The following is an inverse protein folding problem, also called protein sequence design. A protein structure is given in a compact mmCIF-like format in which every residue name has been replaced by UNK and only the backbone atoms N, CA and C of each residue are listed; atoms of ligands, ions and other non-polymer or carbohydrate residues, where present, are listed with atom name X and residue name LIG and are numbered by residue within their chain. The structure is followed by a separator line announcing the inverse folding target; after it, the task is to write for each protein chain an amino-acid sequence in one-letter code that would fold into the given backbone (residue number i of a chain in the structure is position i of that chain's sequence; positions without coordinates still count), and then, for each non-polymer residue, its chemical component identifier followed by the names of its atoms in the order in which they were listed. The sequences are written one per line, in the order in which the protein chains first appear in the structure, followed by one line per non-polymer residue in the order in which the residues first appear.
data_IF_670035176567
#
_entry.id   IF_670035176567
#
_cell.length_a   1.000
_cell.length_b   1.000
_cell.length_c   1.000
_cell.angle_alpha   90.00
_cell.angle_beta   90.00
_cell.angle_gamma   90.00
#
_symmetry.space_group_name_H-M   'P 1'
#
loop_
_entity.id
_entity.type
_entity.pdbx_description
1 polymer ?
#
# COMPACT_ATOMS: atom_id res chain seq x y z
N UNK A 1 -44.96 44.61 -4.77
CA UNK A 1 -45.92 44.97 -6.45
C UNK A 1 -44.72 45.26 -6.99
N UNK A 2 -44.01 45.12 -8.03
CA UNK A 2 -42.54 45.28 -8.91
C UNK A 2 -41.83 44.50 -8.85
N UNK A 3 -41.77 44.00 -9.75
CA UNK A 3 -40.62 43.46 -10.30
C UNK A 3 -40.71 42.90 -12.17
N UNK A 4 -40.60 43.38 -12.84
CA UNK A 4 -40.58 43.05 -14.40
C UNK A 4 -39.23 42.62 -14.92
N UNK A 5 -39.14 41.82 -16.19
CA UNK A 5 -38.53 41.76 -16.95
C UNK A 5 -37.12 40.25 -16.72
N UNK A 6 -36.17 40.18 -17.54
CA UNK A 6 -36.89 39.40 -18.87
C UNK A 6 -35.61 38.77 -19.58
N UNK A 7 -36.23 37.46 -20.44
CA UNK A 7 -36.01 36.98 -21.17
C UNK A 7 -34.73 36.83 -21.59
N UNK A 8 -33.68 35.91 -22.09
CA UNK A 8 -32.84 35.08 -23.60
C UNK A 8 -32.20 34.34 -22.93
N UNK A 9 -32.33 32.64 -23.96
CA UNK A 9 -32.10 32.58 -24.90
C UNK A 9 -30.53 32.51 -25.09
N UNK A 10 -30.33 30.74 -25.51
CA UNK A 10 -29.32 30.51 -26.85
C UNK A 10 -29.25 29.02 -26.65
N UNK A 11 -29.89 28.56 -27.29
CA UNK A 11 -29.80 27.19 -28.13
C UNK A 11 -28.34 27.11 -28.64
N UNK A 12 -27.26 26.38 -28.79
CA UNK A 12 -26.47 26.18 -30.11
C UNK A 12 -26.07 24.55 -29.87
N UNK A 13 -26.37 23.90 -31.16
CA UNK A 13 -25.85 22.57 -31.80
C UNK A 13 -24.78 22.93 -32.46
N UNK A 14 -24.13 22.02 -32.57
CA UNK A 14 -22.52 21.74 -32.96
C UNK A 14 -22.41 20.59 -33.56
N UNK A 15 -22.77 20.00 -34.78
CA UNK A 15 -21.87 18.60 -34.98
C UNK A 15 -20.68 19.23 -36.21
N UNK A 16 -19.76 18.24 -35.80
CA UNK A 16 -18.72 18.34 -36.74
C UNK A 16 -18.11 16.83 -36.81
N UNK A 17 -17.47 16.86 -38.21
CA UNK A 17 -17.36 15.55 -39.02
C UNK A 17 -15.38 15.57 -38.51
N UNK A 18 -15.14 13.84 -38.90
CA UNK A 18 -13.84 13.60 -39.22
C UNK A 18 -12.39 14.49 -38.86
N UNK A 19 -11.61 13.24 -38.16
CA UNK A 19 -10.56 12.90 -39.07
C UNK A 19 -9.97 11.84 -38.33
N UNK A 20 -9.14 10.53 -39.38
CA UNK A 20 -8.20 9.67 -38.82
C UNK A 20 -6.77 10.63 -39.02
N UNK A 21 -5.65 9.81 -38.12
CA UNK A 21 -4.34 9.52 -38.69
C UNK A 21 -4.15 8.34 -37.94
N UNK A 22 -3.39 7.90 -39.25
CA UNK A 22 -2.51 6.61 -39.20
C UNK A 22 -1.01 7.07 -38.52
N UNK A 23 -0.25 6.66 -38.01
CA UNK A 23 0.98 5.95 -37.32
C UNK A 23 1.20 4.98 -36.74
N UNK A 24 1.97 4.14 -38.08
CA UNK A 24 2.62 2.90 -37.48
C UNK A 24 3.88 3.33 -36.74
N UNK A 25 3.97 2.54 -35.12
CA UNK A 25 4.80 2.45 -34.47
C UNK A 25 5.86 1.52 -34.31
N UNK A 26 7.15 0.87 -34.92
CA UNK A 26 7.49 -0.23 -34.50
C UNK A 26 8.23 -0.86 -33.42
N UNK A 27 7.52 -0.72 -32.89
CA UNK A 27 8.17 -1.62 -31.14
C UNK A 27 9.30 -2.89 -31.73
N UNK A 28 10.37 -2.33 -31.18
CA UNK A 28 12.04 -3.72 -31.27
C UNK A 28 11.36 -4.40 -30.49
N UNK A 29 11.35 -5.57 -30.65
CA UNK A 29 11.16 -6.67 -29.52
C UNK A 29 12.57 -7.08 -28.66
N UNK A 30 12.86 -6.56 -27.69
CA UNK A 30 13.94 -6.71 -26.85
C UNK A 30 13.82 -8.14 -25.72
N UNK A 31 14.15 -9.41 -26.75
CA UNK A 31 13.78 -10.55 -26.21
C UNK A 31 14.97 -10.72 -24.71
N UNK A 32 13.85 -9.99 -23.64
CA UNK A 32 14.15 -10.94 -22.48
C UNK A 32 14.02 -12.77 -21.94
N UNK A 33 15.02 -13.81 -22.29
CA UNK A 33 15.21 -14.56 -21.74
C UNK A 33 15.07 -14.54 -19.98
N UNK A 34 13.46 -14.94 -19.96
CA UNK A 34 13.63 -15.43 -18.14
C UNK A 34 14.39 -17.24 -18.16
N UNK A 35 15.42 -17.33 -18.03
CA UNK A 35 16.26 -18.39 -17.34
C UNK A 35 14.96 -18.61 -16.17
N UNK A 36 14.07 -19.82 -15.94
CA UNK A 36 13.65 -20.35 -14.38
C UNK A 36 14.92 -20.26 -14.21
N UNK A 37 15.32 -19.43 -12.62
CA UNK A 37 16.21 -20.43 -11.72
C UNK A 37 15.58 -21.32 -10.67
N UNK A 38 15.93 -21.93 -10.65
CA UNK A 38 15.70 -22.83 -9.15
C UNK A 38 16.01 -22.03 -7.94
N UNK A 39 15.97 -22.51 -7.11
CA UNK A 39 16.73 -21.56 -5.68
C UNK A 39 17.77 -22.96 -5.31
N UNK A 40 18.82 -22.44 -6.34
CA UNK A 40 20.26 -22.95 -5.77
C UNK A 40 20.69 -22.21 -4.22
N UNK A 41 20.70 -23.38 -3.36
CA UNK A 41 21.24 -22.88 -2.33
C UNK A 41 22.34 -22.06 -2.10
N UNK A 42 22.88 -20.79 -1.74
CA UNK A 42 24.02 -19.69 -2.01
C UNK A 42 24.83 -20.42 -1.36
N UNK A 43 26.08 -20.98 -1.93
CA UNK A 43 27.43 -21.12 -1.62
C UNK A 43 28.12 -19.94 -1.21
N UNK A 44 28.61 -19.91 -0.23
CA UNK A 44 29.39 -19.00 0.34
C UNK A 44 29.90 -17.45 -0.02
N UNK A 45 28.70 -17.06 -0.42
CA UNK A 45 28.17 -15.08 -0.85
C UNK A 45 27.47 -14.88 0.84
N UNK A 46 28.40 -13.76 0.71
CA UNK A 46 28.18 -13.12 2.26
C UNK A 46 26.14 -13.18 2.10
N UNK A 47 25.69 -13.53 3.53
CA UNK A 47 24.54 -13.44 3.93
C UNK A 47 23.82 -11.94 3.98
N UNK A 48 23.50 -11.74 3.26
CA UNK A 48 23.20 -10.11 3.26
C UNK A 48 21.23 -9.48 3.95
N UNK A 49 22.32 -9.45 5.22
CA UNK A 49 20.67 -8.70 6.49
C UNK A 49 20.52 -7.62 6.85
N UNK A 50 19.52 -6.85 6.43
CA UNK A 50 19.05 -5.79 6.07
C UNK A 50 17.99 -5.38 7.04
N UNK A 51 17.63 -4.25 7.39
CA UNK A 51 16.46 -3.63 7.89
C UNK A 51 15.00 -4.06 7.59
N UNK A 52 14.91 -4.87 6.29
CA UNK A 52 13.72 -5.50 5.88
C UNK A 52 13.80 -6.93 6.16
N UNK A 53 14.49 -7.38 5.92
CA UNK A 53 14.53 -9.08 5.74
C UNK A 53 15.68 -9.89 7.61
N UNK A 54 16.26 -8.73 8.78
CA UNK A 54 16.50 -9.48 10.02
C UNK A 54 15.80 -10.04 10.37
N UNK A 55 14.03 -10.42 10.19
CA UNK A 55 13.14 -10.95 11.10
C UNK A 55 13.27 -12.11 9.92
N UNK A 56 13.64 -12.73 9.21
CA UNK A 56 13.31 -13.91 8.16
C UNK A 56 13.98 -14.51 9.21
N UNK A 57 13.04 -16.01 8.98
CA UNK A 57 13.53 -17.45 9.80
C UNK A 57 14.54 -17.72 9.40
N UNK A 58 15.45 -17.99 8.00
CA UNK A 58 16.37 -18.16 7.72
C UNK A 58 17.74 -17.69 8.61
N UNK A 59 17.59 -16.70 9.22
CA UNK A 59 18.49 -15.82 9.94
C UNK A 59 18.64 -15.81 11.41
N UNK A 60 17.31 -16.55 12.09
CA UNK A 60 17.13 -17.30 13.30
C UNK A 60 18.56 -17.05 14.17
N UNK A 61 19.20 -18.28 13.46
CA UNK A 61 20.97 -18.74 14.08
C UNK A 61 21.71 -17.93 13.29
N UNK A 62 21.67 -16.90 12.84
CA UNK A 62 22.83 -15.71 12.35
C UNK A 62 23.59 -15.10 13.40
N UNK A 63 25.10 -15.42 13.42
CA UNK A 63 25.80 -14.65 14.20
C UNK A 63 25.94 -13.45 14.13
N UNK A 64 25.10 -12.70 13.22
CA UNK A 64 25.49 -11.08 13.14
C UNK A 64 23.90 -10.80 12.70
N UNK A 65 23.56 -9.78 13.45
CA UNK A 65 22.02 -9.05 13.67
C UNK A 65 21.74 -8.00 12.24
N UNK A 66 22.83 -7.63 11.52
CA UNK A 66 22.27 -6.70 9.99
C UNK A 66 23.65 -7.10 9.33
N UNK A 67 23.92 -7.03 8.21
CA UNK A 67 25.73 -6.96 7.26
C UNK A 67 25.22 -6.43 6.54
N UNK A 68 24.29 -5.52 6.11
CA UNK A 68 23.79 -4.89 4.75
C UNK A 68 24.56 -2.94 5.28
N UNK A 69 25.83 -2.94 4.20
CA UNK A 69 26.42 -1.54 4.74
C UNK A 69 25.41 -0.42 5.05
N UNK A 70 24.18 -0.48 4.26
CA UNK A 70 23.59 0.90 4.25
C UNK A 70 22.74 0.87 5.34
N UNK A 71 22.03 -0.20 5.96
CA UNK A 71 21.47 -0.77 7.55
C UNK A 71 22.35 -0.17 9.05
N UNK A 72 23.62 -0.64 8.62
CA UNK A 72 24.67 -0.20 9.51
C UNK A 72 24.50 0.85 9.54
N UNK A 73 24.85 1.75 8.24
CA UNK A 73 25.30 2.91 8.77
C UNK A 73 23.58 4.06 8.78
N UNK A 74 22.34 3.38 8.72
CA UNK A 74 21.05 3.94 9.02
C UNK A 74 21.00 4.06 10.46
N UNK A 75 21.36 2.84 11.21
CA UNK A 75 21.62 2.78 12.46
C UNK A 75 22.43 3.53 13.28
N UNK A 76 23.52 3.84 12.39
CA UNK A 76 24.64 4.76 13.01
C UNK A 76 24.22 5.89 13.18
N UNK A 77 23.69 6.87 12.14
CA UNK A 77 23.59 7.85 11.92
C UNK A 77 22.26 8.49 13.23
N UNK A 78 21.26 7.42 13.50
CA UNK A 78 20.52 7.72 14.34
C UNK A 78 21.05 7.13 15.78
N UNK A 79 22.31 6.42 16.03
CA UNK A 79 22.84 6.31 17.03
C UNK A 79 21.81 5.07 17.38
N UNK A 80 20.80 3.99 16.96
CA UNK A 80 20.68 3.00 17.18
C UNK A 80 21.49 1.56 17.22
N UNK A 81 21.43 0.70 18.70
CA UNK A 81 22.44 -0.27 18.67
C UNK A 81 21.08 -1.09 17.38
N UNK A 82 22.04 -2.14 16.30
CA UNK A 82 21.36 -3.24 15.81
C UNK A 82 20.79 -4.24 16.73
N UNK A 83 20.90 -4.87 18.07
CA UNK A 83 20.48 -5.65 18.43
C UNK A 83 19.37 -5.29 19.65
N UNK A 84 19.10 -3.53 19.44
CA UNK A 84 17.85 -3.18 20.07
C UNK A 84 16.67 -3.12 19.42
N UNK A 85 16.47 -3.11 17.68
CA UNK A 85 15.47 -3.74 16.49
C UNK A 85 14.86 -4.94 16.69
N UNK A 86 15.73 -5.93 17.78
CA UNK A 86 14.98 -7.13 17.67
C UNK A 86 14.30 -7.97 18.84
N UNK A 87 13.40 -8.46 18.70
CA UNK A 87 12.24 -8.28 19.34
C UNK A 87 12.94 -9.30 20.79
N UNK A 88 12.11 -8.75 21.96
CA UNK A 88 12.61 -9.37 22.96
C UNK A 88 11.65 -9.95 23.99
N UNK A 89 12.42 -11.21 24.35
CA UNK A 89 11.20 -12.52 24.53
C UNK A 89 11.34 -11.63 26.55
N UNK A 90 10.12 -12.32 26.86
CA UNK A 90 9.15 -11.88 28.15
C UNK A 90 10.09 -12.19 28.86
N UNK A 91 11.04 -13.55 28.83
CA UNK A 91 12.15 -14.11 30.00
C UNK A 91 13.03 -12.91 30.32
N UNK A 92 13.85 -12.22 29.05
CA UNK A 92 14.73 -11.33 28.82
C UNK A 92 14.01 -9.63 29.53
N UNK A 93 13.04 -9.79 29.81
CA UNK A 93 12.16 -8.72 30.93
C UNK A 93 11.92 -9.17 31.95
N UNK A 94 11.81 -10.38 32.54
CA UNK A 94 11.22 -11.24 34.05
C UNK A 94 12.31 -10.63 34.77
N UNK A 95 12.62 -9.24 35.50
CA UNK A 95 13.01 -9.67 36.88
C UNK A 95 12.40 -10.40 37.63
N UNK A 96 12.83 -11.21 38.60
CA UNK A 96 11.99 -12.07 39.62
C UNK A 96 11.50 -11.30 40.05
N UNK A 97 10.77 -9.99 40.22
CA UNK A 97 9.29 -9.73 41.40
C UNK A 97 8.82 -9.13 40.42
N UNK A 98 8.25 -8.72 39.10
CA UNK A 98 7.24 -8.16 38.42
C UNK A 98 6.19 -9.45 38.23
N UNK A 99 5.10 -8.56 38.49
CA UNK A 99 3.91 -9.71 38.25
C UNK A 99 3.44 -9.94 36.71
N UNK A 100 2.92 -10.81 35.95
CA UNK A 100 2.44 -10.78 34.82
C UNK A 100 2.02 -10.73 34.04
N UNK A 101 1.15 -9.74 34.51
CA UNK A 101 0.04 -8.42 34.24
C UNK A 101 1.00 -7.29 33.33
N UNK A 102 1.73 -6.98 34.53
CA UNK A 102 2.46 -5.44 34.02
C UNK A 102 3.66 -5.90 33.05
N UNK A 103 3.99 -7.21 33.08
CA UNK A 103 5.23 -7.95 32.36
C UNK A 103 4.74 -7.63 30.17
N UNK A 104 2.94 -7.69 30.56
CA UNK A 104 2.55 -7.77 28.92
C UNK A 104 2.42 -6.27 28.64
N UNK A 105 2.06 -5.58 29.38
CA UNK A 105 2.15 -3.98 29.59
C UNK A 105 3.26 -3.54 28.90
N UNK A 106 4.05 -3.98 29.70
CA UNK A 106 5.82 -3.30 29.81
C UNK A 106 6.30 -3.61 28.20
N UNK A 107 6.38 -5.36 27.89
CA UNK A 107 6.20 -5.60 26.70
C UNK A 107 6.34 -5.29 25.34
N UNK A 108 4.52 -4.85 25.65
CA UNK A 108 3.87 -3.86 24.27
C UNK A 108 4.48 -2.50 24.40
N UNK A 109 4.64 -1.95 25.53
CA UNK A 109 5.25 -0.48 25.21
C UNK A 109 6.33 -0.79 24.62
N UNK A 110 7.58 -1.71 25.28
CA UNK A 110 8.58 -2.07 24.18
C UNK A 110 8.99 -2.25 22.99
N UNK A 111 7.97 -3.19 22.28
CA UNK A 111 7.48 -3.22 21.31
C UNK A 111 7.12 -2.00 20.70
N UNK A 112 5.91 -1.08 20.96
CA UNK A 112 6.03 -0.17 20.54
C UNK A 112 7.33 1.27 19.99
N UNK A 113 7.79 1.25 21.01
CA UNK A 113 9.32 1.74 20.98
C UNK A 113 10.04 0.96 19.97
N UNK A 114 10.51 -0.57 19.83
CA UNK A 114 11.29 -1.08 18.85
C UNK A 114 10.72 -1.02 17.55
N UNK A 115 9.83 -0.84 17.26
CA UNK A 115 8.93 -0.37 16.02
C UNK A 115 9.47 0.95 15.21
N UNK A 116 8.74 1.51 16.53
CA UNK A 116 9.63 3.39 16.30
C UNK A 116 10.80 3.23 15.61
N UNK A 117 12.13 2.55 16.35
CA UNK A 117 13.32 3.40 15.88
C UNK A 117 13.71 2.43 14.39
N UNK A 118 13.02 1.03 14.26
CA UNK A 118 12.92 0.18 13.43
C UNK A 118 12.68 0.81 12.03
N UNK A 119 11.28 2.16 12.43
CA UNK A 119 10.69 2.61 10.83
C UNK A 119 11.60 3.76 10.96
N UNK A 120 12.33 4.61 12.04
CA UNK A 120 13.06 5.63 11.91
C UNK A 120 14.77 5.08 10.99
N UNK A 121 15.07 4.06 11.29
CA UNK A 121 16.35 3.63 10.67
C UNK A 121 15.81 2.92 9.25
N UNK A 122 14.39 2.57 8.99
CA UNK A 122 14.31 2.44 7.13
C UNK A 122 14.29 3.60 6.46
N UNK A 123 13.62 4.89 7.25
CA UNK A 123 13.69 5.94 6.54
C UNK A 123 14.75 6.75 6.41
N UNK A 124 16.06 6.40 7.18
CA UNK A 124 17.19 6.87 6.79
C UNK A 124 17.80 6.18 5.62
N UNK A 125 17.53 4.81 5.91
CA UNK A 125 18.37 3.89 4.94
C UNK A 125 17.89 4.38 3.56
N UNK A 126 17.03 5.10 3.24
CA UNK A 126 15.99 5.22 1.90
C UNK A 126 16.66 6.56 1.74
N UNK A 127 17.02 7.63 2.92
CA UNK A 127 18.08 8.90 2.46
C UNK A 127 19.05 8.62 2.02
N UNK A 128 19.98 7.72 2.62
CA UNK A 128 20.98 7.61 2.02
C UNK A 128 21.42 6.38 0.65
N UNK A 129 20.31 6.05 0.58
CA UNK A 129 20.15 5.33 -1.03
C UNK A 129 19.92 6.29 -2.06
N UNK A 130 19.20 7.85 -1.39
CA UNK A 130 19.03 8.86 -2.78
C UNK A 130 20.30 9.53 -2.77
N UNK A 131 20.56 10.38 -1.25
CA UNK A 131 22.12 10.36 -1.18
C UNK A 131 23.31 9.88 -2.31
N UNK A 132 23.75 8.77 -2.26
CA UNK A 132 24.30 7.82 -2.69
C UNK A 132 23.42 7.90 -4.46
N UNK A 133 22.76 8.41 -4.80
CA UNK A 133 21.83 8.37 -6.14
C UNK A 133 22.30 9.50 -6.99
N UNK A 134 22.69 10.21 -6.11
CA UNK A 134 22.54 11.84 -6.38
C UNK A 134 23.81 12.30 -6.24
N UNK A 135 24.91 11.65 -5.48
CA UNK A 135 26.48 11.67 -5.71
C UNK A 135 27.06 10.73 -6.48
N UNK A 136 26.38 10.21 -7.44
CA UNK A 136 27.30 9.45 -8.61
C UNK A 136 27.56 10.61 -9.58
N UNK A 137 28.79 10.82 -9.54
CA UNK A 137 29.24 11.89 -10.89
C UNK A 137 28.67 11.14 -11.99
N UNK A 138 27.27 11.12 -12.74
CA UNK A 138 27.41 11.22 -14.21
C UNK A 138 28.75 11.13 -14.73
N UNK A 139 29.17 10.18 -15.75
CA UNK A 139 30.44 10.04 -16.32
C UNK A 139 30.42 11.35 -17.20
N UNK A 140 30.67 12.34 -17.44
CA UNK A 140 31.09 13.31 -18.56
C UNK A 140 31.30 12.27 -19.70
N UNK A 141 30.19 12.56 -20.48
CA UNK A 141 31.03 12.22 -22.00
C UNK A 141 31.64 13.28 -22.48
N UNK A 142 32.62 13.01 -22.29
CA UNK A 142 33.63 14.04 -23.14
C UNK A 142 33.26 14.28 -24.56
N UNK A 143 32.50 15.60 -24.54
CA UNK A 143 32.64 15.79 -26.19
C UNK A 143 34.14 15.57 -27.00
N UNK A 144 33.20 15.41 -28.30
CA UNK A 144 34.80 15.12 -29.44
C UNK A 144 35.84 16.71 -29.04
N UNK A 145 37.08 15.99 -29.25
CA UNK A 145 38.02 16.86 -29.51
C UNK A 145 38.76 15.58 -30.26
N UNK A 146 38.74 15.58 -32.06
CA UNK A 146 39.26 15.17 -32.90
C UNK A 146 41.11 15.90 -32.81
N UNK A 147 42.20 15.06 -32.86
CA UNK A 147 42.71 15.46 -33.10
C UNK A 147 43.62 15.09 -34.88
N UNK A 148 43.30 15.76 -35.42
CA UNK A 148 44.11 15.52 -36.94
C UNK A 148 45.10 14.13 -37.63
N UNK A 149 44.96 13.92 -38.43
CA UNK A 149 45.49 13.38 -39.60
C UNK A 149 47.17 13.77 -39.03
N UNK A 150 47.74 13.21 -39.30
CA UNK A 150 49.14 12.73 -39.89
C UNK A 150 49.41 11.64 -40.21
N UNK A 151 49.93 11.25 -41.47
CA UNK A 151 50.23 10.30 -42.37
C UNK A 151 51.69 9.97 -41.68
N UNK A 152 51.51 8.57 -41.42
CA UNK A 152 52.99 7.50 -41.91
C UNK A 152 52.72 6.22 -42.14
N UNK A 153 53.43 5.64 -43.25
CA UNK A 153 53.28 4.95 -44.13
C UNK A 153 54.19 4.06 -43.94
N UNK A 154 54.11 2.81 -43.61
CA UNK A 154 55.08 1.40 -43.91
C UNK A 154 54.22 0.48 -43.65
N UNK A 155 53.66 -0.64 -44.52
CA UNK A 155 54.31 -1.86 -45.08
C UNK A 155 54.26 -2.61 -44.15
N UNK A 156 53.70 -3.43 -43.95
CA UNK A 156 53.96 -4.79 -44.39
C UNK A 156 52.82 -6.09 -43.76
N UNK A 157 52.65 -7.03 -45.37
CA UNK A 157 51.80 -7.79 -45.47
C UNK A 157 52.04 -8.83 -44.65
N UNK A 158 51.04 -9.94 -44.84
CA UNK A 158 50.40 -11.36 -44.43
C UNK A 158 50.96 -11.99 -42.72
N UNK A 159 49.89 -12.75 -42.41
CA UNK A 159 49.12 -13.90 -43.09
C UNK A 159 48.77 -14.70 -41.72
N UNK A 160 47.45 -15.37 -41.70
CA UNK A 160 46.81 -16.52 -41.55
C UNK A 160 47.97 -17.41 -40.69
N UNK A 161 47.92 -18.10 -39.58
CA UNK A 161 48.02 -19.18 -39.32
C UNK A 161 47.23 -19.48 -37.67
N UNK A 162 46.58 -20.06 -37.10
CA UNK A 162 46.31 -21.31 -36.57
C UNK A 162 47.26 -22.51 -36.33
N UNK A 163 47.00 -22.53 -35.19
CA UNK A 163 47.96 -24.17 -34.13
C UNK A 163 47.45 -23.42 -32.91
N UNK A 164 46.40 -24.08 -31.85
CA UNK A 164 46.45 -25.36 -31.33
C UNK A 164 47.73 -25.83 -31.15
N UNK A 165 47.90 -25.63 -29.96
CA UNK A 165 48.65 -26.77 -28.50
C UNK A 165 48.37 -26.49 -26.91
N UNK A 166 47.60 -27.31 -26.76
CA UNK A 166 47.81 -27.40 -25.01
C UNK A 166 48.68 -28.47 -25.58
N UNK A 167 49.76 -29.29 -24.24
CA UNK A 167 49.20 -28.96 -23.39
C UNK A 167 50.52 -28.82 -21.58
N UNK A 168 49.32 -29.42 -20.68
CA UNK A 168 50.40 -30.28 -19.51
C UNK A 168 50.96 -29.66 -18.72
N UNK A 169 51.10 -28.95 -17.19
CA UNK A 169 51.51 -29.69 -16.23
C UNK A 169 52.52 -29.20 -15.02
N UNK A 170 52.49 -29.12 -13.87
CA UNK A 170 53.10 -28.90 -13.14
C UNK A 170 54.21 -28.00 -12.48
N UNK A 171 54.00 -27.25 -11.51
CA UNK A 171 54.57 -27.09 -10.39
C UNK A 171 53.94 -26.75 -8.80
N UNK A 172 54.21 -27.19 -8.10
CA UNK A 172 53.79 -27.12 -6.15
C UNK A 172 54.51 -25.73 -5.96
N UNK A 173 53.91 -25.10 -4.88
CA UNK A 173 54.81 -24.38 -4.02
C UNK A 173 54.06 -22.86 -3.97
N UNK A 174 53.88 -21.93 -3.05
CA UNK A 174 54.10 -22.00 -1.74
C UNK A 174 53.46 -21.23 -0.74
N UNK A 175 52.33 -21.53 0.49
CA UNK A 175 51.93 -20.57 1.13
C UNK A 175 52.89 -19.22 1.93
N UNK A 176 52.45 -18.38 1.46
CA UNK A 176 53.06 -17.47 2.86
C UNK A 176 52.12 -16.10 2.74
N UNK A 177 50.97 -15.59 4.15
CA UNK A 177 50.47 -14.56 4.26
C UNK A 177 51.00 -14.71 5.89
N UNK A 178 52.04 -13.80 5.97
CA UNK A 178 51.05 -12.65 7.49
C UNK A 178 51.25 -11.32 7.39
N UNK A 179 50.60 -10.61 7.73
CA UNK A 179 49.98 -9.50 8.54
C UNK A 179 51.22 -8.91 8.93
N UNK A 180 51.03 -7.41 9.02
CA UNK A 180 51.39 -6.28 9.89
C UNK A 180 50.82 -4.77 10.00
N UNK A 181 49.92 -4.30 10.52
CA UNK A 181 50.01 -3.70 11.31
C UNK A 181 50.50 -1.96 10.87
N UNK A 182 49.67 -1.36 10.73
CA UNK A 182 49.48 0.62 10.45
C UNK A 182 48.53 0.58 12.25
N UNK A 183 49.31 1.15 13.17
CA UNK A 183 49.08 1.76 13.93
C UNK A 183 49.80 2.96 13.40
N UNK A 184 49.08 4.17 13.07
CA UNK A 184 49.47 5.80 13.67
C UNK A 184 47.89 6.54 13.28
N UNK A 185 47.45 7.01 14.67
CA UNK A 185 47.53 8.33 14.98
C UNK A 185 47.01 9.37 14.79
N UNK A 186 45.77 10.04 15.21
CA UNK A 186 45.55 11.33 15.51
C UNK A 186 44.19 11.74 16.33
N UNK A 187 44.45 11.69 17.63
CA UNK A 187 44.08 12.84 18.36
C UNK A 187 43.03 13.42 18.72
N UNK A 188 42.89 13.30 19.87
CA UNK A 188 41.59 13.91 20.68
C UNK A 188 41.73 15.36 20.56
N UNK A 189 40.56 16.28 20.59
CA UNK A 189 40.02 17.38 20.66
C UNK A 189 39.20 17.46 21.53
N UNK A 190 39.26 17.91 22.94
CA UNK A 190 38.28 17.94 24.22
C UNK A 190 37.82 19.14 23.66
N UNK A 191 36.86 19.91 23.44
CA UNK A 191 36.12 21.27 24.02
C UNK A 191 34.65 21.15 24.56
N UNK A 192 35.02 21.52 25.97
CA UNK A 192 33.62 21.49 26.74
C UNK A 192 33.37 23.06 26.65
N UNK A 193 32.11 23.15 26.47
CA UNK A 193 31.49 24.64 26.79
C UNK A 193 30.18 24.32 27.72
N UNK A 194 30.33 24.23 29.15
CA UNK A 194 29.40 24.59 30.11
C UNK A 194 29.03 25.66 29.52
N UNK A 195 27.15 26.05 29.58
CA UNK A 195 26.49 26.72 30.16
C UNK A 195 25.02 26.46 31.16
N UNK A 196 25.43 26.87 32.47
CA UNK A 196 24.36 26.81 33.31
C UNK A 196 23.96 28.26 32.89
N UNK A 197 22.31 28.18 32.86
CA UNK A 197 21.27 29.38 33.68
C UNK A 197 20.01 28.33 33.96
N UNK A 198 20.24 28.74 35.63
CA UNK A 198 18.40 28.87 36.18
C UNK A 198 17.25 28.53 35.53
N UNK A 199 16.50 27.66 36.24
CA UNK A 199 15.23 28.23 36.46
C UNK A 199 14.62 29.35 36.38
N UNK A 200 13.55 29.43 35.85
CA UNK A 200 11.70 29.33 37.11
C UNK A 200 10.77 29.76 35.67
N UNK A 201 9.50 28.59 36.43
CA UNK A 201 8.24 29.02 36.81
C UNK A 201 7.52 29.01 35.61
N UNK A 202 6.08 27.98 36.29
CA UNK A 202 4.66 27.96 35.67
C UNK A 202 4.23 26.91 35.11
N UNK A 203 3.54 25.58 35.67
CA UNK A 203 2.48 24.96 34.77
C UNK A 203 2.00 24.82 35.77
N UNK A 204 0.36 24.78 35.40
CA UNK A 204 -0.75 24.78 36.06
C UNK A 204 -0.98 23.43 36.28
N UNK A 205 -1.76 23.25 37.36
CA UNK A 205 -2.24 21.66 38.11
C UNK A 205 -3.56 21.16 37.59
N UNK A 206 -3.80 19.94 37.53
CA UNK A 206 -4.24 18.32 37.07
C UNK A 206 -4.94 17.91 38.00
N UNK A 207 -6.34 18.86 38.13
CA UNK A 207 -7.17 17.72 39.46
C UNK A 207 -7.40 16.32 39.24
N UNK A 208 -6.89 15.43 40.56
CA UNK A 208 -7.41 14.04 40.77
C UNK A 208 -9.04 13.68 41.33
N UNK A 209 -9.32 12.77 40.96
CA UNK A 209 -10.17 12.51 41.35
C UNK A 209 -10.22 10.68 40.65
N UNK A 210 -10.08 9.90 40.90
CA UNK A 210 -10.71 9.40 42.49
C UNK A 210 -12.04 8.77 42.18
N UNK A 211 -12.31 7.70 41.57
CA UNK A 211 -13.92 6.61 41.74
C UNK A 211 -13.47 5.59 41.51
N UNK A 212 -13.03 5.03 42.62
CA UNK A 212 -13.95 3.29 42.78
C UNK A 212 -14.31 2.20 41.52
N UNK A 213 -13.71 1.31 41.52
CA UNK A 213 -14.77 0.92 40.67
C UNK A 213 -15.63 -0.51 41.35
N UNK A 214 -16.39 -0.49 41.08
CA UNK A 214 -17.65 -1.45 42.34
C UNK A 214 -17.56 -2.85 41.09
N UNK A 215 -16.90 -4.13 41.06
CA UNK A 215 -17.40 -5.26 40.43
C UNK A 215 -18.64 -5.61 40.41
N UNK A 216 -19.83 -6.10 39.33
CA UNK A 216 -20.33 -6.80 39.04
C UNK A 216 -20.24 -7.38 37.98
N UNK A 217 -19.86 -8.97 37.72
CA UNK A 217 -19.86 -10.23 36.95
C UNK A 217 -20.96 -10.88 36.54
N UNK A 218 -21.13 -10.67 35.53
CA UNK A 218 -22.13 -12.06 34.69
C UNK A 218 -22.07 -12.35 33.12
N UNK A 219 -21.81 -13.31 32.88
CA UNK A 219 -21.87 -14.30 31.26
C UNK A 219 -23.25 -14.30 30.95
N UNK A 220 -23.73 -13.85 29.54
CA UNK A 220 -24.05 -15.15 28.28
C UNK A 220 -23.71 -14.62 27.28
N UNK A 221 -23.15 -15.73 25.99
CA UNK A 221 -24.12 -16.50 25.62
C UNK A 221 -24.59 -15.40 24.44
N UNK A 222 -24.06 -15.09 23.07
CA UNK A 222 -24.37 -15.51 21.98
C UNK A 222 -25.92 -15.27 21.34
N UNK A 223 -26.73 -14.42 20.21
CA UNK A 223 -27.27 -14.67 19.72
C UNK A 223 -28.07 -13.24 18.67
N UNK A 224 -27.25 -13.27 17.51
CA UNK A 224 -28.13 -12.45 16.34
C UNK A 224 -29.44 -11.00 16.75
N UNK A 225 -28.74 -9.79 16.37
CA UNK A 225 -29.56 -9.07 16.87
C UNK A 225 -29.14 -7.23 16.21
N UNK A 226 -28.15 -6.96 15.21
CA UNK A 226 -27.81 -6.12 14.39
C UNK A 226 -29.07 -4.98 13.69
N UNK A 227 -29.48 -3.80 14.72
CA UNK A 227 -30.30 -2.63 13.94
C UNK A 227 -31.61 -2.60 15.07
N UNK A 228 -31.41 -2.07 15.92
CA UNK A 228 -32.14 -0.67 16.84
C UNK A 228 -31.18 -0.29 17.86
N UNK A 229 -30.68 0.81 17.93
CA UNK A 229 -30.37 1.50 19.24
C UNK A 229 -29.70 2.86 18.62
N UNK A 230 -30.34 4.18 17.69
CA UNK A 230 -29.78 5.29 17.67
C UNK A 230 -31.00 5.89 17.84
N UNK A 231 -31.44 6.66 18.56
CA UNK A 231 -31.79 8.01 19.02
C UNK A 231 -32.25 8.08 20.27
N UNK A 232 -32.18 8.20 21.56
CA UNK A 232 -32.22 8.25 22.66
C UNK A 232 -31.93 9.55 24.00
N UNK A 233 -30.96 10.47 23.78
CA UNK A 233 -30.20 11.04 24.19
C UNK A 233 -30.56 12.84 23.45
N UNK A 234 -31.01 12.78 22.67
CA UNK A 234 -31.18 14.24 22.31
C UNK A 234 -33.01 14.83 22.94
N UNK A 235 -33.75 13.85 23.69
CA UNK A 235 -34.88 14.13 23.84
C UNK A 235 -35.36 14.35 24.97
N UNK A 236 -34.32 14.11 26.15
CA UNK A 236 -34.32 14.47 27.18
C UNK A 236 -34.18 16.09 27.27
N UNK A 237 -33.45 16.54 27.00
CA UNK A 237 -32.81 18.03 27.37
C UNK A 237 -34.08 19.06 26.95
N UNK A 238 -34.80 19.29 25.69
CA UNK A 238 -35.76 19.34 25.11
C UNK A 238 -37.08 19.62 25.79
N UNK A 239 -37.42 18.32 26.50
CA UNK A 239 -38.21 18.15 27.19
C UNK A 239 -38.48 18.70 28.33
N UNK A 240 -37.14 19.18 29.32
CA UNK A 240 -36.46 19.61 30.27
C UNK A 240 -36.71 21.23 29.78
N UNK A 241 -36.32 21.78 29.26
CA UNK A 241 -36.15 23.33 28.53
C UNK A 241 -37.88 23.27 28.19
N UNK A 242 -38.71 22.96 27.76
CA UNK A 242 -40.41 22.92 27.39
C UNK A 242 -40.94 23.22 29.07
N UNK A 243 -40.39 22.12 30.24
CA UNK A 243 -40.72 22.15 32.00
C UNK A 243 -40.22 23.75 32.21
N UNK A 244 -39.31 23.73 31.84
CA UNK A 244 -39.16 25.23 32.75
C UNK A 244 -39.47 26.42 31.77
N UNK A 245 -40.05 26.37 30.76
CA UNK A 245 -40.96 27.39 30.58
C UNK A 245 -42.16 27.58 30.98
N UNK A 246 -42.49 26.40 30.98
CA UNK A 246 -43.88 26.08 31.95
C UNK A 246 -44.15 26.56 32.88
N UNK A 247 -42.74 26.83 34.07
CA UNK A 247 -42.79 27.24 35.72
C UNK A 247 -42.59 28.81 35.33
N UNK A 248 -41.87 29.48 34.03
CA UNK A 248 -42.35 30.74 34.06
C UNK A 248 -43.26 31.91 34.24
N UNK A 249 -44.04 31.31 33.26
CA UNK A 249 -45.58 31.71 32.75
C UNK A 249 -46.82 31.31 34.26
N UNK A 250 -46.39 30.92 35.39
CA UNK A 250 -47.02 30.84 36.73
C UNK A 250 -46.93 31.56 37.56
N UNK A 251 -45.61 32.54 37.53
CA UNK A 251 -45.37 33.46 38.55
C UNK A 251 -45.81 34.70 38.19
N UNK A 252 -46.47 35.06 37.33
CA UNK A 252 -46.81 36.31 36.94
C UNK A 252 -48.59 36.53 37.36
N UNK A 253 -49.65 36.21 38.42
CA UNK A 253 -50.56 36.87 38.57
C UNK A 253 -50.47 37.20 40.31
N UNK A 254 -50.83 38.36 40.20
CA UNK A 254 -51.37 39.08 40.94
C UNK A 254 -51.34 38.90 42.66
N UNK A 255 -49.94 39.39 43.12
CA UNK A 255 -50.10 39.71 44.48
C UNK A 255 -50.80 41.10 44.70
N UNK A 256 -52.31 41.24 45.10
CA UNK A 256 -53.04 42.51 45.67
C UNK A 256 -52.04 43.74 46.30
N UNK A 257 -52.16 44.45 45.85
CA UNK A 257 -51.52 46.00 46.74
C UNK A 257 -51.91 46.28 48.29
N UNK A 258 -51.29 45.80 48.84
CA UNK A 258 -51.77 45.82 50.17
C UNK A 258 -51.40 47.09 50.63
N UNK A 259 -50.64 48.16 49.79
CA UNK A 259 -49.45 49.19 50.23
C UNK A 259 -50.37 50.81 50.34
N UNK A 260 -51.67 50.43 49.31
CA UNK A 260 -52.62 51.70 49.25
C UNK A 260 -53.29 52.06 50.43
N UNK A 261 -53.92 50.78 51.15
CA UNK A 261 -54.59 51.34 52.48
C UNK A 261 -53.66 52.16 53.44
N UNK A 262 -52.22 52.07 53.56
CA UNK A 262 -51.94 52.32 54.90
C UNK A 262 -50.83 53.52 54.65
N UNK A 263 -50.42 54.24 52.97
CA UNK A 263 -50.56 55.38 52.48
C UNK A 263 -51.68 56.20 53.04
N UNK A 264 -53.10 55.76 52.57
CA UNK A 264 -54.39 56.37 52.82
C UNK A 264 -54.51 56.47 54.67
N UNK A 265 -54.02 55.39 54.96
CA UNK A 265 -54.00 55.85 56.77
C UNK A 265 -53.21 57.06 57.35
N UNK A 266 -52.33 57.07 56.71
CA UNK A 266 -51.18 57.93 57.54
C UNK A 266 -51.04 59.64 57.11
N UNK A 267 -52.21 59.83 55.75
CA UNK A 267 -52.44 61.44 55.64
C UNK A 267 -53.29 61.74 56.13
N UNK A 268 -54.41 60.66 56.31
CA UNK A 268 -55.77 61.40 57.29
C UNK A 268 -55.00 61.38 58.59
N UNK A 269 -54.25 60.76 59.06
CA UNK A 269 -53.77 60.64 61.02
C UNK A 269 -53.06 62.44 60.34
N UNK A 270 -52.17 62.48 59.48
CA UNK A 270 -51.32 63.99 59.63
C UNK A 270 -52.04 65.10 59.47
N UNK A 271 -53.32 64.90 58.86
CA UNK A 271 -54.58 65.66 58.64
C UNK A 271 -55.36 65.74 60.03
N UNK A 272 -55.42 65.08 60.78
CA UNK A 272 -55.94 64.97 62.44
C UNK A 272 -54.78 65.94 63.22
N UNK A 273 -53.05 65.80 63.42
CA UNK A 273 -52.43 66.27 64.12
C UNK A 273 -52.63 67.78 63.80
N UNK A 274 -52.48 68.09 62.30
CA UNK A 274 -52.44 69.59 61.47
C UNK A 274 -53.81 70.71 62.13
N UNK A 275 -55.23 69.49 62.34
CA UNK A 275 -56.27 70.14 62.68
C UNK A 275 -56.41 70.24 64.19
N UNK A 276 -55.16 69.45 65.12
CA UNK A 276 -55.28 69.59 66.22
C UNK A 276 -54.38 71.11 67.23
N UNK A 277 -53.08 70.82 66.39
CA UNK A 277 -52.16 71.98 66.31
C UNK A 277 -53.05 73.10 66.75
N UNK A 278 -53.77 73.88 65.37
CA UNK A 278 -54.74 74.88 65.20
C UNK A 278 -55.23 75.59 66.33
N UNK A 279 -56.33 74.38 67.31
CA UNK A 279 -57.00 74.36 68.46
C UNK A 279 -56.38 74.56 69.64
N UNK A 280 -55.45 74.51 69.87
CA UNK A 280 -54.64 74.35 71.18
C UNK A 280 -53.50 75.10 71.02
N UNK A 281 -53.76 76.15 72.71
CA UNK A 281 -52.87 77.46 72.78
C UNK A 281 -52.51 77.54 74.31
N UNK A 282 -51.95 76.48 74.63
CA UNK A 282 -50.93 76.15 75.58
C UNK A 282 -49.75 75.26 75.44
N UNK A 283 -48.46 76.23 76.04
CA UNK A 283 -47.21 75.89 75.38
C UNK A 283 -46.44 74.62 75.68
N UNK A 284 -47.21 73.25 76.55
CA UNK A 284 -46.80 72.54 76.66
C UNK A 284 -46.95 71.45 75.77
N UNK A 285 -48.47 71.88 74.86
CA UNK A 285 -48.45 70.65 73.75
C UNK A 285 -48.09 71.07 72.57
N UNK A 286 -47.21 72.14 72.23
CA UNK A 286 -46.76 72.40 71.11
C UNK A 286 -45.26 71.49 71.12
N UNK A 287 -44.70 71.52 72.43
CA UNK A 287 -43.18 70.57 72.32
C UNK A 287 -43.69 69.01 71.93
N UNK A 288 -45.17 68.11 72.48
CA UNK A 288 -45.12 67.23 71.89
C UNK A 288 -45.90 66.62 70.56
N UNK A 289 -46.18 68.18 70.05
CA UNK A 289 -46.95 67.99 68.70
C UNK A 289 -45.71 68.06 67.46
N UNK A 290 -44.71 68.62 68.25
CA UNK A 290 -43.38 68.76 67.19
C UNK A 290 -42.72 67.41 67.89
N UNK A 291 -42.47 66.71 68.35
CA UNK A 291 -42.20 65.08 68.82
C UNK A 291 -43.05 64.33 67.92
N UNK A 292 -43.95 64.21 67.91
CA UNK A 292 -45.71 63.46 67.48
C UNK A 292 -44.86 63.58 65.91
N UNK A 293 -44.68 65.22 64.70
CA UNK A 293 -44.23 65.51 63.62
C UNK A 293 -43.46 64.32 63.69
N UNK A 294 -42.17 64.86 64.14
CA UNK A 294 -40.78 64.52 64.16
C UNK A 294 -40.92 62.73 64.08
N UNK A 295 -41.34 61.94 64.71
CA UNK A 295 -41.58 60.91 64.79
C UNK A 295 -42.74 60.52 63.27
N UNK A 296 -43.44 60.84 63.27
CA UNK A 296 -44.00 60.55 61.57
C UNK A 296 -43.38 60.86 60.36
N UNK A 297 -42.55 61.68 60.52
CA UNK A 297 -41.33 62.38 59.34
C UNK A 297 -40.32 60.80 59.44
N UNK A 298 -40.12 60.40 60.59
CA UNK A 298 -38.84 59.25 60.69
C UNK A 298 -39.56 58.26 60.14
N UNK A 299 -40.53 57.66 60.94
CA UNK A 299 -41.52 56.81 59.65
C UNK A 299 -42.06 56.81 58.65
N UNK A 300 -41.97 58.05 57.85
CA UNK A 300 -41.91 58.15 56.19
C UNK A 300 -40.85 57.89 55.53
N UNK A 301 -39.67 58.40 56.33
CA UNK A 301 -38.43 58.55 55.29
C UNK A 301 -37.82 56.66 55.68
N UNK A 302 -38.08 56.27 56.50
CA UNK A 302 -38.16 54.58 57.08
C UNK A 302 -38.85 53.66 55.83
N UNK A 303 -39.85 54.36 55.63
CA UNK A 303 -40.83 53.69 54.42
C UNK A 303 -40.74 53.76 53.17
N UNK A 304 -39.92 55.34 53.36
CA UNK A 304 -39.44 55.42 51.43
C UNK A 304 -37.93 54.74 51.40
N UNK A 305 -37.57 54.67 52.66
CA UNK A 305 -36.06 53.61 52.47
C UNK A 305 -36.18 52.48 52.18
N UNK A 306 -37.33 51.55 52.73
CA UNK A 306 -37.45 50.45 52.53
C UNK A 306 -38.10 49.87 51.47
N UNK A 307 -38.66 50.90 50.88
CA UNK A 307 -39.37 51.39 49.22
C UNK A 307 -37.90 51.28 48.65
N UNK A 308 -37.00 52.22 48.22
CA UNK A 308 -36.04 51.99 47.59
C UNK A 308 -35.16 50.77 48.06
N UNK A 309 -35.05 50.00 48.72
CA UNK A 309 -34.36 48.96 48.66
C UNK A 309 -35.20 48.19 48.15
N UNK A 310 -36.12 47.62 48.21
CA UNK A 310 -37.24 47.01 47.35
C UNK A 310 -37.13 47.04 45.74
N UNK A 311 -37.66 48.22 45.72
CA UNK A 311 -37.08 48.48 44.05
C UNK A 311 -35.30 47.89 43.56
N UNK A 312 -34.58 48.91 44.03
CA UNK A 312 -33.16 47.78 44.28
C UNK A 312 -33.23 46.39 44.17
N UNK A 313 -33.22 45.79 44.79
CA UNK A 313 -33.67 44.08 44.91
C UNK A 313 -34.60 43.58 44.02
N UNK A 314 -35.82 44.37 43.67
CA UNK A 314 -36.39 43.71 42.29
C UNK A 314 -35.87 44.09 40.80
N UNK A 315 -35.00 45.64 40.98
CA UNK A 315 -34.36 45.37 39.60
C UNK A 315 -33.01 44.51 39.33
N UNK A 316 -32.08 44.34 40.86
CA UNK A 316 -31.40 43.27 40.79
C UNK A 316 -31.71 42.18 40.38
N UNK A 317 -32.41 41.68 40.64
CA UNK A 317 -32.97 40.37 40.08
C UNK A 317 -33.34 40.64 38.97
N UNK A 318 -34.18 41.43 38.30
CA UNK A 318 -33.61 41.18 36.82
C UNK A 318 -33.13 41.33 35.75
N UNK A 319 -32.12 42.35 36.47
CA UNK A 319 -30.60 42.49 35.74
C UNK A 319 -29.79 40.97 36.27
N UNK A 320 -30.49 40.28 37.27
CA UNK A 320 -29.18 38.62 37.42
C UNK A 320 -30.10 37.94 35.83
N UNK A 321 -31.25 37.77 36.00
CA UNK A 321 -32.33 36.94 35.06
C UNK A 321 -31.76 37.12 33.72
N UNK A 322 -31.96 38.22 33.47
CA UNK A 322 -30.91 38.87 32.12
C UNK A 322 -30.07 37.96 31.86
N UNK A 323 -28.97 38.59 32.68
CA UNK A 323 -27.45 37.93 32.72
C UNK A 323 -27.77 36.69 32.64
N UNK A 324 -28.60 35.90 32.93
CA UNK A 324 -28.79 33.96 33.16
C UNK A 324 -29.07 33.72 31.26
N UNK A 325 -30.62 34.63 31.18
CA UNK A 325 -30.83 34.37 29.83
C UNK A 325 -29.66 34.71 28.67
N UNK A 326 -28.82 35.60 28.83
CA UNK A 326 -27.46 35.62 27.95
C UNK A 326 -26.52 34.55 27.97
N UNK A 327 -26.31 33.52 29.15
CA UNK A 327 -25.45 32.91 29.41
C UNK A 327 -26.06 31.63 28.98
N UNK A 328 -27.30 31.86 29.37
CA UNK A 328 -28.25 30.25 28.10
C UNK A 328 -28.20 30.50 27.12
N UNK A 329 -28.36 31.60 26.34
CA UNK A 329 -28.04 31.90 24.58
C UNK A 329 -27.31 31.33 24.49
N UNK A 330 -26.01 31.49 25.19
CA UNK A 330 -24.71 31.66 24.67
C UNK A 330 -23.84 29.87 24.71
N UNK A 331 -24.43 29.82 26.07
CA UNK A 331 -24.41 27.77 25.92
C UNK A 331 -25.09 27.13 24.41
N UNK A 332 -26.06 27.76 24.42
CA UNK A 332 -26.90 27.10 23.46
C UNK A 332 -26.40 27.06 22.11
N UNK A 333 -25.80 28.54 21.43
CA UNK A 333 -24.81 28.90 20.53
C UNK A 333 -23.50 27.88 20.69
N UNK A 334 -22.77 27.79 21.60
CA UNK A 334 -21.60 26.89 21.41
C UNK A 334 -22.04 25.68 21.29
N UNK A 335 -22.93 24.43 22.08
CA UNK A 335 -23.45 23.66 21.29
C UNK A 335 -23.85 23.17 20.07
N UNK A 336 -24.46 24.31 19.36
CA UNK A 336 -24.86 24.48 18.13
C UNK A 336 -23.23 23.76 17.05
N UNK A 337 -22.39 24.95 17.61
CA UNK A 337 -21.29 25.42 16.63
C UNK A 337 -20.76 23.87 16.89
N UNK A 338 -20.50 23.02 18.28
CA UNK A 338 -20.17 21.63 18.13
C UNK A 338 -20.63 21.02 17.53
N UNK A 339 -22.15 20.67 17.24
CA UNK A 339 -22.73 19.62 16.97
C UNK A 339 -22.47 19.76 15.55
N UNK A 340 -22.41 21.38 14.83
CA UNK A 340 -22.09 21.19 13.35
C UNK A 340 -20.78 21.08 13.15
N UNK A 341 -19.81 21.63 13.89
CA UNK A 341 -18.36 21.23 13.86
C UNK A 341 -18.28 19.68 13.75
N UNK A 342 -18.88 18.70 15.04
CA UNK A 342 -18.42 17.27 14.35
C UNK A 342 -19.27 16.66 13.85
N UNK A 343 -20.43 17.05 13.09
CA UNK A 343 -21.29 16.51 11.95
C UNK A 343 -19.90 16.66 10.55
N UNK A 344 -19.37 18.20 10.25
CA UNK A 344 -17.79 18.37 9.28
C UNK A 344 -17.06 17.07 9.18
N UNK A 345 -17.02 17.16 10.81
CA UNK A 345 -16.04 15.89 10.43
C UNK A 345 -15.80 14.60 10.32
N UNK A 346 -17.03 13.75 10.79
CA UNK A 346 -18.13 12.96 10.21
C UNK A 346 -18.59 12.55 8.94
N UNK A 347 -18.98 13.79 8.26
CA UNK A 347 -19.04 13.53 6.98
C UNK A 347 -17.44 13.63 6.32
N UNK A 348 -16.57 14.73 6.43
CA UNK A 348 -15.23 14.39 5.96
C UNK A 348 -14.66 12.59 6.21
N UNK A 349 -15.00 12.40 7.69
CA UNK A 349 -14.54 10.69 7.49
C UNK A 349 -15.33 9.84 6.60
N UNK A 350 -16.50 10.17 6.23
CA UNK A 350 -17.44 8.87 5.16
C UNK A 350 -16.99 9.54 3.56
N UNK A 351 -16.47 11.11 3.66
CA UNK A 351 -16.20 11.14 1.97
C UNK A 351 -14.80 10.11 2.11
N UNK A 352 -13.80 10.70 2.98
CA UNK A 352 -12.50 9.74 3.20
C UNK A 352 -12.42 8.22 2.79
N UNK A 353 -13.61 7.84 3.09
CA UNK A 353 -13.84 6.19 3.58
C UNK A 353 -14.80 6.09 2.14
N UNK A 354 -15.06 6.99 1.86
CA UNK A 354 -15.97 6.51 0.08
C UNK A 354 -15.09 6.67 -0.84
N UNK A 355 -13.57 7.47 -0.81
CA UNK A 355 -12.89 7.82 -2.01
C UNK A 355 -11.84 6.53 -1.63
N UNK A 356 -11.51 5.77 -0.82
CA UNK A 356 -10.78 4.97 -0.39
C UNK A 356 -11.25 3.46 -1.46
N UNK A 357 -12.53 3.55 -0.63
CA UNK A 357 -13.34 2.25 -0.88
C UNK A 357 -13.88 2.37 -2.88
N UNK A 358 -13.63 3.95 -3.21
CA UNK A 358 -13.79 3.84 -4.60
C UNK A 358 -12.92 3.48 -5.27
N UNK A 359 -11.11 4.27 -4.64
CA UNK A 359 -10.45 3.44 -4.98
C UNK A 359 -9.66 2.25 -4.96
N UNK A 360 -9.66 1.68 -3.92
CA UNK A 360 -9.71 0.06 -3.92
C UNK A 360 -10.64 -0.69 -4.93
N UNK A 361 -11.95 -0.36 -5.22
CA UNK A 361 -11.90 -0.89 -6.51
C UNK A 361 -12.24 -0.30 -7.47
N UNK A 362 -11.31 0.32 -7.62
CA UNK A 362 -10.33 0.16 -9.33
C UNK A 362 -9.28 -0.38 -9.22
N UNK A 363 -8.17 -0.40 -7.86
CA UNK A 363 -7.19 -1.05 -8.19
C UNK A 363 -7.64 -2.72 -8.47
N UNK A 364 -9.02 -3.12 -7.87
CA UNK A 364 -9.01 -4.82 -8.03
C UNK A 364 -9.62 -4.93 -9.25
N UNK A 365 -10.60 -3.85 -9.75
CA UNK A 365 -11.19 -4.20 -11.50
C UNK A 365 -9.89 -4.11 -12.35
N UNK A 366 -8.77 -3.35 -12.07
CA UNK A 366 -7.46 -3.37 -13.01
C UNK A 366 -7.05 -4.86 -12.81
N UNK A 367 -6.74 -5.06 -11.22
CA UNK A 367 -6.14 -6.71 -11.31
C UNK A 367 -7.01 -7.49 -11.90
N UNK A 368 -8.02 -7.41 -11.77
CA UNK A 368 -9.01 -8.88 -12.24
C UNK A 368 -8.33 -8.36 -14.04
N UNK A 369 -8.80 -7.28 -14.63
CA UNK A 369 -8.26 -7.08 -15.74
C UNK A 369 -6.97 -7.66 -16.78
N UNK A 370 -5.90 -7.41 -15.99
CA UNK A 370 -4.59 -7.95 -15.94
C UNK A 370 -4.39 -8.77 -16.17
N UNK A 371 -5.43 -9.73 -15.09
CA UNK A 371 -5.13 -11.25 -14.71
C UNK A 371 -5.80 -12.06 -15.82
N UNK A 372 -7.15 -11.34 -16.35
CA UNK A 372 -7.63 -11.76 -17.30
C UNK A 372 -6.80 -12.03 -18.70
N UNK A 373 -6.32 -10.81 -19.03
CA UNK A 373 -5.53 -10.55 -20.06
C UNK A 373 -4.25 -11.66 -20.25
N UNK A 374 -3.37 -11.84 -18.76
CA UNK A 374 -2.27 -12.64 -18.75
C UNK A 374 -2.47 -14.39 -18.95
N UNK A 375 -4.27 -14.47 -18.50
CA UNK A 375 -4.93 -16.07 -18.73
C UNK A 375 -4.95 -16.29 -20.00
N UNK A 376 -5.54 -15.08 -20.86
CA UNK A 376 -6.29 -14.96 -22.31
C UNK A 376 -4.49 -15.13 -23.49
N UNK A 377 -3.26 -14.52 -22.96
CA UNK A 377 -2.34 -15.07 -23.74
C UNK A 377 -1.92 -15.71 -23.12
N UNK A 378 -1.84 -16.55 -22.23
CA UNK A 378 -1.40 -17.82 -21.66
C UNK A 378 -2.37 -18.85 -22.65
N UNK A 379 -3.48 -19.29 -22.72
CA UNK A 379 -4.21 -19.49 -23.01
C UNK A 379 -4.16 -19.72 -24.97
N UNK A 380 -4.25 -18.51 -25.28
CA UNK A 380 -3.35 -18.41 -26.95
C UNK A 380 -2.36 -19.18 -26.99
N UNK A 381 -1.15 -19.02 -27.10
CA UNK A 381 -0.33 -19.69 -26.64
C UNK A 381 -0.16 -20.85 -26.67
N UNK A 382 -1.19 -21.38 -25.53
CA UNK A 382 -1.43 -23.19 -25.49
C UNK A 382 -1.64 -23.34 -26.84
N UNK A 383 -2.77 -23.06 -27.13
CA UNK A 383 -3.52 -23.22 -28.59
C UNK A 383 -2.26 -23.05 -29.96
N UNK A 384 -1.33 -22.17 -29.73
CA UNK A 384 -0.58 -21.99 -30.87
C UNK A 384 0.44 -23.09 -30.73
N UNK A 385 0.76 -23.69 -29.44
CA UNK A 385 1.53 -25.00 -29.36
C UNK A 385 0.86 -25.98 -29.87
N UNK A 386 -0.39 -26.13 -29.16
CA UNK A 386 -0.97 -27.42 -29.83
C UNK A 386 -1.18 -27.58 -31.08
N UNK A 387 -1.29 -26.69 -32.11
CA UNK A 387 -1.16 -26.65 -33.76
C UNK A 387 -0.03 -26.71 -34.12
N UNK A 388 1.18 -26.06 -33.63
CA UNK A 388 2.79 -26.92 -34.00
C UNK A 388 2.74 -28.45 -33.74
N UNK A 389 2.68 -28.91 -32.67
CA UNK A 389 2.47 -30.13 -32.38
C UNK A 389 1.91 -30.92 -33.49
N UNK A 390 0.29 -30.25 -33.52
CA UNK A 390 -0.06 -31.29 -34.45
C UNK A 390 0.26 -31.24 -36.09
N UNK A 391 1.12 -29.87 -36.37
CA UNK A 391 1.65 -29.92 -37.45
C UNK A 391 2.80 -30.61 -37.11
N UNK A 392 3.53 -30.74 -36.41
CA UNK A 392 5.13 -31.96 -36.39
C UNK A 392 4.66 -33.47 -36.24
N UNK A 393 3.49 -33.85 -35.87
CA UNK A 393 3.25 -35.30 -36.07
C UNK A 393 2.42 -35.85 -37.20
N UNK A 394 1.63 -34.39 -38.02
CA UNK A 394 1.29 -35.35 -39.18
C UNK A 394 2.75 -35.06 -40.18
N UNK A 395 3.85 -34.31 -39.96
CA UNK A 395 5.56 -34.58 -40.75
C UNK A 395 5.94 -35.39 -40.10
N UNK A 396 5.94 -36.25 -39.13
CA UNK A 396 6.45 -37.67 -38.54
C UNK A 396 5.77 -38.77 -39.37
N UNK A 397 4.48 -38.39 -39.90
CA UNK A 397 3.34 -39.91 -40.06
C UNK A 397 3.84 -39.79 -41.42
N UNK A 398 4.10 -38.47 -42.37
CA UNK A 398 4.21 -38.52 -43.82
C UNK A 398 5.80 -39.24 -43.58
N UNK A 399 6.77 -38.90 -42.93
CA UNK A 399 8.06 -39.60 -42.56
C UNK A 399 7.97 -41.11 -42.63
N UNK A 400 7.35 -41.10 -41.75
CA UNK A 400 7.18 -42.61 -41.93
C UNK A 400 7.17 -43.42 -42.71
N UNK A 401 5.46 -42.88 -43.09
CA UNK A 401 5.17 -43.43 -44.35
C UNK A 401 5.83 -43.31 -45.63
N UNK A 402 6.64 -42.53 -46.02
CA UNK A 402 7.49 -42.51 -46.60
C UNK A 402 8.90 -43.33 -46.91
N UNK A 403 8.65 -43.56 -45.43
CA UNK A 403 10.31 -44.51 -45.05
C UNK A 403 9.49 -46.00 -45.08
N UNK A 404 8.15 -46.36 -45.03
CA UNK A 404 7.91 -47.36 -45.33
C UNK A 404 8.09 -48.18 -46.65
N UNK A 405 7.37 -46.90 -47.34
CA UNK A 405 7.52 -46.89 -49.07
C UNK A 405 8.47 -47.31 -49.57
N UNK A 406 9.55 -46.40 -48.75
CA UNK A 406 10.79 -46.77 -49.55
C UNK A 406 11.60 -48.12 -49.27
N UNK A 407 10.97 -48.46 -48.29
CA UNK A 407 11.49 -50.26 -47.71
C UNK A 407 11.05 -51.00 -48.58
N UNK A 408 9.93 -50.83 -48.69
CA UNK A 408 8.54 -51.95 -49.69
C UNK A 408 9.57 -51.94 -51.32
N UNK A 409 9.54 -50.70 -51.74
CA UNK A 409 10.13 -50.72 -53.07
C UNK A 409 11.64 -51.13 -52.94
N UNK A 410 12.88 -51.22 -51.85
CA UNK A 410 13.81 -51.79 -51.91
C UNK A 410 13.96 -53.14 -51.64
N UNK A 411 12.98 -54.05 -51.17
CA UNK A 411 11.95 -55.33 -51.06
C UNK A 411 11.84 -55.85 -52.40
N UNK A 412 11.05 -55.08 -52.88
CA UNK A 412 10.72 -55.62 -54.70
C UNK A 412 11.45 -55.76 -55.47
N UNK A 413 12.81 -54.19 -55.46
CA UNK A 413 13.90 -54.24 -56.34
C UNK A 413 14.69 -55.63 -56.11
N UNK A 414 15.02 -55.76 -54.26
CA UNK A 414 16.09 -56.83 -54.19
C UNK A 414 15.55 -58.05 -54.34
N UNK A 415 14.49 -58.51 -54.31
CA UNK A 415 13.58 -59.77 -55.00
C UNK A 415 13.62 -59.81 -56.74
N UNK A 416 13.58 -59.05 -57.08
CA UNK A 416 13.16 -58.64 -58.76
C UNK A 416 15.24 -59.07 -59.25
N UNK A 417 15.97 -58.15 -58.48
CA UNK A 417 17.47 -58.60 -58.51
C UNK A 417 17.85 -59.90 -58.25
N UNK A 418 17.06 -60.58 -56.94
CA UNK A 418 17.18 -62.21 -56.94
C UNK A 418 16.78 -63.38 -57.86
N UNK A 419 15.59 -62.86 -58.41
CA UNK A 419 15.20 -63.38 -59.60
C UNK A 419 15.77 -63.43 -60.84
N UNK A 420 16.18 -62.56 -61.45
CA UNK A 420 16.85 -62.30 -62.17
C UNK A 420 18.40 -62.87 -62.08
N UNK A 421 18.93 -63.12 -60.90
CA UNK A 421 20.55 -63.80 -60.68
C UNK A 421 20.32 -65.39 -60.80
N UNK A 422 18.78 -65.77 -60.34
CA UNK A 422 18.10 -66.92 -60.65
C UNK A 422 18.12 -67.48 -62.11
N UNK A 423 17.36 -66.62 -62.59
CA UNK A 423 16.89 -67.09 -64.19
C UNK A 423 18.38 -66.58 -65.04
N UNK A 424 19.17 -65.98 -64.59
CA UNK A 424 20.78 -66.38 -65.07
C UNK A 424 21.72 -67.30 -64.71
N UNK A 425 21.58 -67.73 -63.64
CA UNK A 425 21.85 -69.34 -62.97
C UNK A 425 21.70 -70.14 -63.57
N UNK A 426 19.86 -70.27 -63.96
CA UNK A 426 19.13 -71.28 -64.94
C UNK A 426 19.60 -71.02 -66.27
N UNK A 427 20.06 -69.99 -66.66
CA UNK A 427 20.32 -69.93 -67.91
C UNK A 427 21.69 -70.28 -68.89
N UNK A 428 22.61 -69.47 -68.05
CA UNK A 428 23.49 -69.58 -68.06
C UNK A 428 23.92 -71.22 -67.80
N UNK A 429 24.30 -72.12 -68.93
CA UNK A 429 24.60 -73.34 -68.85
C UNK A 429 26.21 -73.28 -68.55
N UNK A 430 26.45 -73.93 -67.28
CA UNK A 430 28.04 -74.01 -66.67
C UNK A 430 28.70 -74.77 -67.70
N UNK A 431 29.83 -74.03 -67.67
CA UNK A 431 30.61 -74.89 -68.22
C UNK A 431 31.02 -76.37 -68.61
N UNK A 432 30.29 -77.45 -67.45
CA UNK A 432 30.26 -78.57 -67.24
C UNK A 432 29.11 -79.28 -67.99
N UNK A 433 27.77 -78.25 -67.89
CA UNK A 433 26.49 -78.62 -68.64
C UNK A 433 27.08 -78.20 -70.04
N UNK A 434 27.83 -77.02 -70.82
CA UNK A 434 28.48 -77.56 -71.91
C UNK A 434 29.30 -78.19 -72.42
N UNK A 435 30.20 -78.53 -71.18
CA UNK A 435 30.82 -79.93 -72.21
C UNK A 435 30.40 -80.67 -72.17
N UNK A 436 29.61 -81.46 -71.39
CA UNK A 436 28.51 -82.93 -71.69
C UNK A 436 27.68 -82.73 -72.60
N UNK A 437 27.32 -81.37 -73.14
CA UNK A 437 26.51 -81.12 -74.08
C UNK A 437 27.83 -81.01 -74.97
N UNK A 438 28.69 -80.92 -75.32
CA UNK A 438 30.26 -81.47 -76.40
C UNK A 438 30.29 -82.05 -76.49
N UNK A 439 30.13 -83.27 -75.48
CA UNK A 439 30.52 -84.69 -75.06
C UNK A 439 29.27 -85.12 -76.10
N UNK A 440 28.59 -85.42 -75.78
CA UNK A 440 27.20 -85.99 -76.56
C UNK A 440 26.94 -85.49 -78.06
N UNK A 441 27.20 -84.13 -78.39
CA UNK A 441 27.23 -83.94 -79.67
C UNK A 441 28.35 -84.31 -80.21
N UNK A 442 29.78 -84.74 -79.92
CA UNK A 442 30.32 -85.48 -80.76
C UNK A 442 30.35 -86.58 -80.63
N UNK A 443 29.96 -87.29 -79.66
CA UNK A 443 29.43 -88.85 -79.82
C UNK A 443 28.26 -89.13 -80.76
N UNK A 444 27.04 -88.25 -81.04
CA UNK A 444 26.21 -88.07 -81.72
C UNK A 444 26.72 -88.08 -83.31
N UNK A 445 27.74 -87.01 -83.42
CA UNK A 445 28.77 -87.00 -84.98
C UNK A 445 30.07 -87.93 -85.33
N UNK A 446 30.15 -88.68 -84.44
CA UNK A 446 30.85 -89.71 -84.39
C UNK A 446 30.11 -91.05 -84.69
N UNK A 447 28.79 -91.11 -84.55
CA UNK A 447 27.45 -92.43 -84.76
C UNK A 447 27.30 -91.98 -86.62
N UNK A 448 27.24 -90.96 -87.00
CA UNK A 448 27.06 -90.79 -88.23
C UNK A 448 27.46 -91.51 -89.76
N UNK A 449 27.02 -92.14 -90.47
CA UNK A 449 27.99 -93.15 -91.18
C UNK A 449 28.06 -91.91 -92.30
N UNK A 450 29.21 -91.90 -92.82
CA UNK A 450 29.71 -91.12 -93.79
C UNK A 450 29.30 -91.50 -95.31
N UNK A 451 28.08 -90.91 -95.21
CA UNK A 451 27.39 -90.79 -96.43
C UNK A 451 28.08 -90.10 -97.83
N UNK A 452 28.68 -90.58 -98.45
CA UNK A 452 29.72 -90.12 -99.97
C UNK A 452 28.62 -89.73 -100.43
N UNK A 453 27.92 -88.63 -100.39
CA UNK A 453 26.83 -88.10 -101.33
C UNK A 453 27.94 -87.46 -102.87
N UNK A 454 28.03 -88.24 -103.60
CA UNK A 454 28.48 -88.11 -105.01
C UNK A 454 28.45 -86.84 -105.68
N UNK A 455 28.77 -85.41 -105.87
CA UNK A 455 28.93 -84.18 -106.23
C UNK A 455 28.52 -84.28 -107.85
N UNK A 456 27.41 -84.14 -107.69
CA UNK A 456 27.07 -83.68 -109.50
C UNK A 456 25.17 -83.58 -109.29
N UNK A 457 25.28 -81.87 -109.66
CA UNK A 457 23.68 -81.46 -109.55
C UNK A 457 23.52 -80.61 -108.44
N UNK A 458 22.86 -79.32 -109.14
CA UNK A 458 22.07 -77.71 -108.41
C UNK A 458 23.03 -76.81 -108.13
N UNK A 459 23.89 -76.13 -109.09
CA UNK A 459 23.78 -74.54 -109.02
C UNK A 459 22.22 -73.91 -109.16
N UNK A 460 22.39 -73.29 -108.42
CA UNK A 460 21.24 -71.53 -108.74
C UNK A 460 20.93 -71.72 -107.35
N UNK A 461 20.15 -70.53 -106.71
CA UNK A 461 20.17 -69.37 -106.75
C UNK A 461 20.09 -68.60 -105.32
N UNK A 462 21.03 -67.16 -105.99
CA UNK A 462 20.94 -66.02 -105.14
C UNK A 462 19.89 -65.60 -105.13
N UNK A 463 19.29 -65.39 -104.05
CA UNK A 463 18.45 -63.70 -104.07
C UNK A 463 19.17 -62.09 -103.08
N UNK A 464 19.38 -61.37 -103.78
CA UNK A 464 19.91 -60.25 -103.24
C UNK A 464 18.64 -59.80 -101.86
#
# INVERSE_FOLDING_TARGET
MSTNDATRFFDTSGCLNLSRPTSATRIVSAKQNKRIMTPSMPIRGQIKIDLYNFDHIDFVDSKYVLTSPRSLEACARLNIKPTTLLPKKLIDISSDQVRFSTLVDVRDEMEIDRLAKLQSCREEREKIIREQALTKPSSMKTLDSKPSYVNDRSTIRRTYTKTKSNPSNTHLHDFNNPSSTISNRFQLTTREKSFQHDTNSHRPPRPTSSTRSTVVNSNLKSSDGLNELRTSSSASFLDDVRRMDQSLQRIGTSKPNKNEGYINGLENAKQMIEQRATRTGLNNDLENLALEKNQYELLLSHYDHELKIQKARENARRTEKEKEAERFELLMHDFLDQTMAEERRQNELRRKMEKLHHSRQLYETLQAKNHESQTADIQKRRLELLNEIKRKDRRTEHFVKDKQDTTKLSRILAKSSQDTREYIRETNEGFDQKAKKAELASSILVTKPKVVVDRRQLQSSIPT
#
